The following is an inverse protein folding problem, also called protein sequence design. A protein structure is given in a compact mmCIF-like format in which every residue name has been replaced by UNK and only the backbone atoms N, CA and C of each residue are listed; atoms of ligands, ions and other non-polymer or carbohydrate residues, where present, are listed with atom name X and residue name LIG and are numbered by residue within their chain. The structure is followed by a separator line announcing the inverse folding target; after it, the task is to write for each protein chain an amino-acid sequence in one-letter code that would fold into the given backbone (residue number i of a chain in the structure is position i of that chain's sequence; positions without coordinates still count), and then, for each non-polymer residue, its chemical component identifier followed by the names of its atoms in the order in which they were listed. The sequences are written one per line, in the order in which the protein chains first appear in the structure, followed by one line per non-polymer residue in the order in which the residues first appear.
data_IF_240168002147
#
_entry.id   IF_240168002147
#
_cell.length_a   1.000
_cell.length_b   1.000
_cell.length_c   1.000
_cell.angle_alpha   90.00
_cell.angle_beta   90.00
_cell.angle_gamma   90.00
#
_symmetry.space_group_name_H-M   'P 1'
#
loop_
_entity.id
_entity.type
_entity.pdbx_description
1 polymer ?
#
# COMPACT_ATOMS: atom_id res chain seq x y z
N UNK A 1 -30.13 -4.04 34.14
CA UNK A 1 -29.03 -3.60 32.96
C UNK A 1 -29.15 -2.06 32.27
N UNK A 2 -28.61 -1.10 32.39
CA UNK A 2 -28.57 0.56 32.28
C UNK A 2 -28.93 0.80 30.68
N UNK A 3 -30.39 1.32 30.92
CA UNK A 3 -31.24 1.92 29.68
C UNK A 3 -30.10 3.57 29.64
N UNK A 4 -29.69 3.12 28.06
CA UNK A 4 -28.40 3.96 27.88
C UNK A 4 -29.71 5.28 27.58
N UNK A 5 -29.35 6.32 28.11
CA UNK A 5 -30.33 7.46 27.73
C UNK A 5 -30.32 8.15 26.33
N UNK A 6 -31.56 8.14 25.68
CA UNK A 6 -31.81 8.56 24.58
C UNK A 6 -31.94 9.73 24.93
N UNK A 7 -30.95 10.92 23.91
CA UNK A 7 -30.78 12.18 24.23
C UNK A 7 -32.33 13.00 23.31
N UNK A 8 -32.71 13.70 24.12
CA UNK A 8 -34.11 14.34 24.35
C UNK A 8 -34.34 15.16 22.83
N UNK A 9 -32.94 14.59 22.31
CA UNK A 9 -33.34 15.82 21.00
C UNK A 9 -33.83 14.45 19.81
N UNK A 10 -33.66 13.67 19.78
CA UNK A 10 -33.98 11.95 19.40
C UNK A 10 -35.54 12.22 19.49
N UNK A 11 -36.21 12.30 20.33
CA UNK A 11 -37.25 12.17 20.65
C UNK A 11 -38.10 13.40 20.12
N UNK A 12 -37.52 14.63 19.11
CA UNK A 12 -38.44 15.50 18.69
C UNK A 12 -38.29 15.31 17.27
N UNK A 13 -37.92 14.11 16.84
CA UNK A 13 -37.80 14.03 15.17
C UNK A 13 -39.01 13.39 14.96
N UNK A 14 -39.92 14.48 14.28
CA UNK A 14 -40.92 13.90 13.33
C UNK A 14 -40.79 13.16 11.86
N UNK A 15 -41.09 11.54 12.13
CA UNK A 15 -41.15 10.56 11.25
C UNK A 15 -41.89 10.17 10.59
N UNK A 16 -42.44 9.96 9.17
CA UNK A 16 -43.27 9.16 8.66
C UNK A 16 -43.07 7.94 9.27
N UNK A 17 -44.08 7.65 9.57
CA UNK A 17 -44.80 5.98 10.23
C UNK A 17 -45.63 5.38 9.41
N UNK A 18 -45.37 4.70 8.10
CA UNK A 18 -46.18 3.95 7.50
C UNK A 18 -47.03 2.73 8.26
N UNK A 19 -47.98 2.34 7.80
CA UNK A 19 -48.72 1.16 8.16
C UNK A 19 -47.92 0.09 8.15
N UNK A 20 -48.04 -0.79 9.43
CA UNK A 20 -46.86 -2.28 9.73
C UNK A 20 -46.62 -3.04 8.47
N UNK A 21 -47.37 -3.42 7.79
CA UNK A 21 -47.16 -3.63 6.17
C UNK A 21 -46.76 -3.12 5.34
N UNK A 22 -46.58 -2.19 5.65
CA UNK A 22 -45.33 -1.12 4.16
C UNK A 22 -44.48 -1.06 5.10
N UNK A 23 -44.16 -0.61 6.25
CA UNK A 23 -42.72 -0.82 7.15
C UNK A 23 -42.40 -2.24 7.06
N UNK A 24 -43.28 -3.38 6.59
CA UNK A 24 -42.75 -4.41 6.77
C UNK A 24 -41.89 -4.93 4.99
N UNK A 25 -42.73 -4.32 3.85
CA UNK A 25 -42.24 -4.36 2.54
C UNK A 25 -41.27 -3.34 2.56
N UNK A 26 -40.84 -2.26 2.65
CA UNK A 26 -39.48 -1.23 3.36
C UNK A 26 -38.17 -1.99 3.28
N UNK A 27 -39.07 -2.82 4.78
CA UNK A 27 -37.67 -3.33 5.54
C UNK A 27 -37.01 -4.38 4.49
N UNK A 28 -38.09 -5.22 3.92
CA UNK A 28 -37.40 -6.52 3.12
C UNK A 28 -36.91 -6.02 1.81
N UNK A 29 -37.19 -5.18 0.74
CA UNK A 29 -36.73 -4.14 -0.11
C UNK A 29 -35.46 -3.95 0.01
N UNK A 30 -35.60 -2.80 1.43
CA UNK A 30 -33.61 -2.83 1.63
C UNK A 30 -32.59 -3.99 2.21
N UNK A 31 -33.20 -4.77 2.80
CA UNK A 31 -32.45 -5.90 3.23
C UNK A 31 -32.26 -6.75 1.69
N UNK A 32 -32.76 -6.89 0.88
CA UNK A 32 -32.42 -7.49 -0.49
C UNK A 32 -31.79 -6.30 -1.43
N UNK A 33 -31.65 -5.12 -1.32
CA UNK A 33 -30.76 -4.43 -1.94
C UNK A 33 -29.54 -4.23 -1.28
N UNK A 34 -29.21 -4.03 -0.27
CA UNK A 34 -28.10 -4.72 0.68
C UNK A 34 -27.32 -5.50 1.03
N UNK A 35 -28.38 -6.94 0.84
CA UNK A 35 -27.62 -7.92 0.22
C UNK A 35 -27.15 -8.19 -0.60
N UNK A 36 -27.16 -7.10 -1.86
CA UNK A 36 -26.69 -7.37 -2.89
C UNK A 36 -25.41 -6.19 -3.19
N UNK A 37 -25.43 -5.75 -2.54
CA UNK A 37 -24.09 -4.34 -2.09
C UNK A 37 -23.32 -5.37 -1.88
N UNK A 38 -23.65 -5.62 -0.87
CA UNK A 38 -22.64 -6.66 0.49
C UNK A 38 -22.18 -7.50 -0.44
N UNK A 39 -22.58 -8.55 -1.07
CA UNK A 39 -22.25 -9.54 -1.81
C UNK A 39 -20.93 -9.19 -3.41
N UNK A 40 -21.55 -8.02 -3.72
CA UNK A 40 -20.66 -7.28 -4.46
C UNK A 40 -19.34 -6.52 -4.37
N UNK A 41 -19.67 -6.02 -2.85
CA UNK A 41 -18.39 -5.52 -1.94
C UNK A 41 -17.33 -6.36 -2.06
N UNK A 42 -17.70 -7.97 -1.27
CA UNK A 42 -17.17 -9.24 -0.83
C UNK A 42 -16.49 -9.67 -1.88
N UNK A 43 -16.99 -9.92 -3.03
CA UNK A 43 -16.35 -10.74 -4.28
C UNK A 43 -15.10 -9.51 -4.93
N UNK A 44 -15.28 -8.01 -4.70
CA UNK A 44 -14.54 -7.17 -5.59
C UNK A 44 -13.38 -7.62 -4.28
N UNK A 45 -13.67 -7.31 -2.97
CA UNK A 45 -12.30 -7.16 -2.48
C UNK A 45 -11.67 -8.63 -2.18
N UNK A 46 -12.20 -10.17 -2.46
CA UNK A 46 -11.68 -10.98 -2.71
C UNK A 46 -11.01 -10.83 -3.92
N UNK A 47 -11.13 -10.42 -5.25
CA UNK A 47 -10.08 -10.32 -6.02
C UNK A 47 -9.21 -9.36 -6.05
N UNK A 48 -9.11 -8.43 -5.38
CA UNK A 48 -8.03 -7.86 -4.66
C UNK A 48 -6.89 -8.35 -4.05
N UNK A 49 -7.25 -8.78 -2.96
CA UNK A 49 -6.38 -9.71 -2.50
C UNK A 49 -5.78 -10.72 -3.03
N UNK A 50 -6.95 -11.45 -4.33
CA UNK A 50 -6.29 -12.57 -5.07
C UNK A 50 -4.97 -11.71 -5.97
N UNK A 51 -5.44 -10.59 -6.33
CA UNK A 51 -4.03 -9.99 -7.20
C UNK A 51 -3.18 -8.98 -6.65
N UNK A 52 -3.08 -8.96 -5.37
CA UNK A 52 -1.86 -8.51 -4.89
C UNK A 52 -1.23 -9.57 -4.42
N UNK A 53 -1.63 -11.43 -3.98
CA UNK A 53 -1.05 -12.42 -3.73
C UNK A 53 -0.18 -12.58 -5.33
N UNK A 54 -1.24 -12.45 -6.39
CA UNK A 54 -0.52 -13.10 -7.57
C UNK A 54 0.80 -11.78 -7.97
N UNK A 55 0.06 -10.80 -7.88
CA UNK A 55 1.84 -9.59 -7.95
C UNK A 55 2.77 -9.76 -7.09
N UNK A 56 2.84 -9.80 -6.15
CA UNK A 56 3.72 -10.62 -4.88
C UNK A 56 4.62 -12.17 -5.46
N UNK A 57 3.70 -12.75 -5.73
CA UNK A 57 4.41 -14.21 -6.79
C UNK A 57 5.06 -13.77 -7.61
N UNK A 58 4.40 -13.42 -8.67
CA UNK A 58 5.59 -12.73 -9.88
C UNK A 58 6.53 -11.62 -9.76
N UNK A 59 6.68 -10.77 -8.60
CA UNK A 59 7.78 -10.35 -8.13
C UNK A 59 8.70 -10.93 -7.72
N UNK A 60 7.96 -11.99 -6.51
CA UNK A 60 9.18 -13.17 -6.22
C UNK A 60 9.72 -13.81 -7.58
N UNK A 61 8.95 -14.53 -8.50
CA UNK A 61 9.55 -15.21 -9.03
C UNK A 61 10.54 -14.35 -10.52
N UNK A 62 10.14 -13.32 -10.41
CA UNK A 62 11.20 -12.21 -11.60
C UNK A 62 12.28 -11.87 -10.91
N UNK A 63 12.54 -12.07 -9.27
CA UNK A 63 13.67 -11.05 -8.60
C UNK A 63 14.45 -12.33 -8.52
N UNK A 64 13.83 -13.76 -8.25
CA UNK A 64 14.79 -14.81 -7.99
C UNK A 64 15.17 -15.54 -9.47
N UNK A 65 14.42 -14.83 -10.38
CA UNK A 65 15.47 -15.53 -11.92
C UNK A 65 14.66 -16.54 -11.97
N UNK A 66 12.93 -17.10 -11.54
CA UNK A 66 12.57 -18.47 -12.65
C UNK A 66 11.48 -17.53 -13.78
N UNK A 67 11.56 -16.31 -13.96
CA UNK A 67 10.56 -15.86 -14.89
C UNK A 67 11.79 -14.90 -15.38
N UNK A 68 11.62 -14.22 -16.94
CA UNK A 68 12.09 -13.45 -17.64
C UNK A 68 10.98 -12.50 -17.78
N UNK A 69 11.22 -11.11 -17.30
CA UNK A 69 10.32 -10.05 -17.33
C UNK A 69 10.38 -9.53 -18.41
N UNK A 70 10.89 -9.77 -19.70
CA UNK A 70 10.92 -9.43 -20.98
C UNK A 70 9.84 -10.55 -21.68
N UNK A 71 9.40 -11.48 -21.57
CA UNK A 71 9.39 -12.25 -22.19
C UNK A 71 8.40 -13.74 -21.02
N UNK A 72 8.39 -12.98 -19.97
CA UNK A 72 6.94 -13.55 -19.21
C UNK A 72 7.58 -15.40 -19.25
N UNK A 73 8.53 -16.00 -19.67
CA UNK A 73 9.07 -17.21 -19.68
C UNK A 73 10.07 -17.43 -18.81
N UNK A 74 10.32 -18.95 -18.52
CA UNK A 74 11.63 -19.07 -17.82
C UNK A 74 13.08 -19.26 -19.05
N UNK A 75 14.36 -18.63 -18.25
CA UNK A 75 15.15 -18.59 -18.78
C UNK A 75 15.55 -20.18 -19.41
N UNK A 76 16.42 -19.86 -20.58
CA UNK A 76 16.76 -21.06 -20.87
C UNK A 76 17.76 -21.91 -20.78
N UNK A 77 18.65 -20.89 -19.84
CA UNK A 77 19.83 -22.04 -18.77
C UNK A 77 19.78 -21.98 -17.60
N UNK A 78 20.36 -22.47 -16.91
CA UNK A 78 20.15 -22.08 -15.33
C UNK A 78 21.69 -22.70 -14.64
N UNK A 79 22.46 -22.26 -13.08
CA UNK A 79 23.20 -22.12 -12.92
C UNK A 79 23.09 -22.13 -11.35
N UNK A 80 24.02 -23.10 -10.29
CA UNK A 80 23.93 -22.90 -9.39
C UNK A 80 24.17 -21.66 -8.54
N UNK A 81 23.46 -20.74 -7.79
CA UNK A 81 23.65 -19.43 -6.94
C UNK A 81 24.22 -19.20 -5.98
N UNK A 82 24.87 -20.60 -5.25
CA UNK A 82 25.69 -20.74 -4.54
C UNK A 82 25.11 -20.31 -2.91
N UNK A 83 23.68 -19.80 -3.13
CA UNK A 83 22.98 -19.41 -2.10
C UNK A 83 21.63 -20.54 -1.64
N UNK A 84 21.45 -21.54 -0.46
CA UNK A 84 20.95 -22.41 -0.12
C UNK A 84 19.48 -22.01 -0.38
N UNK A 85 18.76 -20.57 0.21
CA UNK A 85 17.38 -20.38 -0.02
C UNK A 85 17.05 -20.14 -1.98
N UNK A 86 18.19 -19.60 -2.27
CA UNK A 86 17.72 -18.95 -3.31
C UNK A 86 17.88 -20.50 -4.72
N UNK A 87 18.80 -21.03 -5.00
CA UNK A 87 18.50 -22.44 -5.65
C UNK A 87 19.35 -22.03 -6.88
N UNK A 88 18.81 -22.27 -8.15
CA UNK A 88 19.41 -21.85 -9.52
C UNK A 88 19.01 -20.67 -9.77
N UNK A 89 19.62 -19.98 -10.92
CA UNK A 89 19.63 -18.45 -11.17
C UNK A 89 20.26 -18.68 -12.85
N UNK A 90 19.45 -17.82 -13.84
CA UNK A 90 20.18 -17.88 -15.22
C UNK A 90 21.51 -17.51 -15.39
N UNK A 91 21.70 -18.25 -16.12
CA UNK A 91 23.46 -18.26 -16.25
C UNK A 91 23.95 -17.42 -16.50
N UNK A 92 23.71 -16.00 -17.46
CA UNK A 92 23.99 -14.86 -17.72
C UNK A 92 24.06 -14.36 -16.77
N UNK A 93 23.49 -14.42 -15.63
CA UNK A 93 23.56 -13.41 -14.18
C UNK A 93 24.87 -13.50 -13.50
N UNK A 94 25.39 -12.09 -13.36
CA UNK A 94 26.50 -12.10 -12.38
C UNK A 94 26.22 -11.92 -11.10
N UNK A 95 26.81 -12.69 -10.38
CA UNK A 95 27.02 -11.93 -8.50
C UNK A 95 27.98 -10.95 -8.46
N UNK A 96 27.47 -10.17 -8.10
CA UNK A 96 28.27 -8.73 -8.02
C UNK A 96 27.87 -8.23 -6.33
N UNK A 97 29.12 -7.79 -5.62
CA UNK A 97 28.51 -7.19 -4.33
C UNK A 97 28.34 -5.66 -4.44
N UNK A 98 27.30 -5.52 -3.71
CA UNK A 98 26.69 -4.42 -3.64
C UNK A 98 27.28 -3.10 -3.58
N UNK A 99 28.73 -2.82 -3.02
CA UNK A 99 29.65 -1.86 -2.85
C UNK A 99 30.61 -1.39 -3.79
N UNK A 100 30.90 -2.99 -4.83
CA UNK A 100 31.26 -2.20 -6.01
C UNK A 100 30.49 -1.70 -7.20
N UNK A 101 29.02 -1.67 -6.92
CA UNK A 101 28.09 -1.03 -8.08
C UNK A 101 27.32 0.29 -7.90
N UNK A 102 27.72 0.15 -6.58
CA UNK A 102 27.01 1.86 -5.84
C UNK A 102 28.03 2.48 -5.35
N UNK A 103 27.65 3.87 -5.44
CA UNK A 103 28.76 4.78 -4.25
C UNK A 103 27.55 5.36 -3.21
N UNK A 104 28.18 4.45 -1.91
CA UNK A 104 26.49 4.60 -0.79
C UNK A 104 27.63 5.97 -0.10
N UNK A 105 26.67 7.35 0.22
CA UNK A 105 26.75 8.22 0.55
C UNK A 105 25.93 7.56 2.18
N UNK A 106 26.84 7.62 2.91
CA UNK A 106 26.09 7.57 4.57
C UNK A 106 25.55 8.76 5.22
N UNK A 107 24.48 8.82 5.76
CA UNK A 107 23.88 9.96 6.70
C UNK A 107 24.54 11.21 6.78
N UNK A 108 23.89 12.44 6.15
CA UNK A 108 24.74 13.84 6.55
C UNK A 108 23.18 13.76 7.72
N UNK A 109 23.81 14.14 8.85
CA UNK A 109 23.36 14.92 10.11
C UNK A 109 22.67 15.93 9.75
N UNK A 110 21.94 16.53 9.21
CA UNK A 110 20.89 17.77 8.96
C UNK A 110 20.66 17.92 10.28
N UNK A 111 20.89 19.08 10.62
CA UNK A 111 20.29 19.85 11.69
C UNK A 111 19.02 20.27 11.79
N UNK A 112 17.83 19.92 12.62
CA UNK A 112 16.61 20.72 12.18
C UNK A 112 16.59 22.36 12.23
N UNK A 113 17.36 23.04 13.18
CA UNK A 113 17.62 24.05 13.05
C UNK A 113 18.33 24.80 11.38
N UNK A 114 18.98 24.04 10.75
CA UNK A 114 19.30 23.98 9.01
C UNK A 114 18.10 23.86 8.46
N UNK A 115 16.79 23.60 8.72
CA UNK A 115 15.68 23.41 7.94
C UNK A 115 15.24 24.54 7.47
N UNK A 116 14.56 24.80 6.51
CA UNK A 116 14.17 25.73 5.64
C UNK A 116 12.81 25.79 5.35
N UNK A 117 12.25 26.57 5.04
CA UNK A 117 10.27 27.05 4.25
C UNK A 117 10.95 27.28 2.77
N UNK A 118 11.73 27.72 2.10
CA UNK A 118 12.07 28.54 0.95
C UNK A 118 11.91 27.38 -0.02
N UNK A 119 11.42 27.40 -0.99
CA UNK A 119 10.63 26.57 -2.35
C UNK A 119 12.17 26.17 -2.83
N UNK A 120 13.28 27.04 -2.83
CA UNK A 120 14.53 27.32 -3.66
C UNK A 120 15.56 26.00 -2.99
N UNK A 121 15.36 25.84 -1.58
CA UNK A 121 16.34 25.19 -0.89
C UNK A 121 16.18 23.37 -1.19
N UNK A 122 16.99 22.81 -0.81
CA UNK A 122 17.37 21.33 -1.45
C UNK A 122 15.59 20.33 -0.89
N UNK A 123 15.20 19.55 -1.27
CA UNK A 123 14.39 18.99 -0.85
C UNK A 123 15.18 17.77 0.22
N UNK A 124 14.73 18.06 1.13
CA UNK A 124 15.06 16.12 2.32
C UNK A 124 14.26 15.56 2.38
N UNK A 125 14.19 13.89 2.08
CA UNK A 125 13.79 13.00 1.57
C UNK A 125 13.70 12.40 2.86
N UNK A 126 13.63 11.84 4.09
CA UNK A 126 13.85 11.53 5.16
C UNK A 126 13.22 9.78 5.13
N UNK A 127 13.25 9.05 6.39
CA UNK A 127 12.87 7.97 6.68
C UNK A 127 11.09 8.48 7.05
N UNK A 128 10.89 8.81 7.23
CA UNK A 128 9.67 9.54 7.83
C UNK A 128 8.87 9.84 6.53
N UNK A 129 9.05 9.66 5.52
CA UNK A 129 8.99 10.37 4.14
C UNK A 129 8.29 9.38 3.34
N UNK A 130 8.85 8.14 3.94
CA UNK A 130 8.70 7.07 3.02
C UNK A 130 7.52 5.78 4.28
N UNK A 131 6.61 5.61 3.18
CA UNK A 131 5.02 4.59 3.92
C UNK A 131 5.33 3.60 2.99
N UNK A 132 4.67 2.85 3.62
CA UNK A 132 4.15 1.45 2.59
C UNK A 132 3.48 1.49 0.99
N UNK A 133 4.09 2.01 0.18
CA UNK A 133 3.26 1.52 -1.18
C UNK A 133 2.98 3.66 -1.34
N UNK A 134 3.85 4.50 -0.39
CA UNK A 134 3.35 6.41 -0.90
C UNK A 134 4.56 6.84 -0.39
N UNK A 135 5.17 7.38 -0.87
CA UNK A 135 6.41 8.72 -1.25
C UNK A 135 5.72 9.84 -0.68
N UNK A 136 5.78 10.38 0.86
CA UNK A 136 5.40 11.91 1.33
C UNK A 136 6.10 12.84 0.73
N UNK A 137 6.11 13.11 -0.79
CA UNK A 137 6.26 14.34 -1.23
C UNK A 137 6.24 15.59 -0.42
N UNK A 138 4.52 15.90 -0.47
CA UNK A 138 4.48 17.17 -0.17
C UNK A 138 4.99 17.57 1.40
N UNK A 139 5.59 16.29 2.36
CA UNK A 139 5.79 16.51 3.77
C UNK A 139 7.12 16.59 3.88
N UNK A 140 7.92 16.65 2.79
CA UNK A 140 9.54 17.00 3.09
C UNK A 140 10.46 18.28 3.45
N UNK A 141 11.02 18.30 4.50
CA UNK A 141 11.53 19.52 4.68
C UNK A 141 12.41 20.36 3.76
N UNK A 142 12.72 21.48 3.90
CA UNK A 142 13.97 21.69 2.94
C UNK A 142 15.37 21.66 3.83
N UNK A 143 16.37 21.68 3.17
CA UNK A 143 17.61 22.13 3.47
C UNK A 143 18.54 23.01 3.18
N UNK A 144 18.45 24.44 3.41
CA UNK A 144 19.23 25.04 2.42
C UNK A 144 20.57 25.65 3.65
N UNK A 145 21.71 24.88 3.40
CA UNK A 145 22.72 25.20 4.09
C UNK A 145 22.98 26.85 4.01
N UNK A 146 22.74 27.66 4.95
CA UNK A 146 23.45 29.07 5.87
C UNK A 146 24.81 28.79 5.46
N UNK A 147 25.22 29.74 4.06
CA UNK A 147 26.91 29.62 3.78
C UNK A 147 27.26 30.24 5.03
N UNK A 148 28.30 29.83 5.56
CA UNK A 148 29.36 30.54 6.01
C UNK A 148 29.61 31.77 5.59
#
# INVERSE_FOLDING_TARGET
MRAAAVPRQISRLSLALPLLPEQAAIVRFLDHADRRIRRYIGAKKKLIALLEEQKQAIVHQAVTGRIDVRTGQPYPDYKPSGVEWLGDVPIHWRVLRLGRVINLKVGFPFKSDDFTQSEEDMRLLRGINVAPGKLRRDEVVRYGPQTM
#
